data_IF_664207143159
#
_entry.id   IF_664207143159
#
_cell.length_a   1.000
_cell.length_b   1.000
_cell.length_c   1.000
_cell.angle_alpha   90.00
_cell.angle_beta   90.00
_cell.angle_gamma   90.00
#
_symmetry.space_group_name_H-M   'P 1'
#
loop_
_entity.id
_entity.type
_entity.pdbx_description
1 polymer ?
#
# COMPACT_ATOMS: atom_id res chain seq x y z
N UNK A 1 -3.44 -33.33 16.83
CA UNK A 1 -3.88 -33.18 15.07
C UNK A 1 -4.00 -31.57 15.36
N UNK A 2 -3.07 -30.50 15.98
CA UNK A 2 -2.93 -29.12 16.43
C UNK A 2 -2.06 -27.92 16.53
N UNK A 3 -1.25 -28.42 16.22
CA UNK A 3 0.67 -27.35 17.05
C UNK A 3 0.83 -27.20 15.60
N UNK A 4 1.02 -28.22 14.61
CA UNK A 4 1.55 -27.96 13.66
C UNK A 4 0.94 -27.01 12.22
N UNK A 5 -0.68 -27.42 11.94
CA UNK A 5 -1.21 -26.65 11.34
C UNK A 5 -1.65 -24.84 11.66
N UNK A 6 -1.21 -24.87 13.17
CA UNK A 6 -1.41 -23.79 13.71
C UNK A 6 0.18 -23.20 13.19
N UNK A 7 1.27 -23.76 13.30
CA UNK A 7 2.53 -23.21 13.06
C UNK A 7 2.81 -22.88 11.34
N UNK A 8 2.34 -23.64 10.52
CA UNK A 8 2.44 -23.58 9.06
C UNK A 8 0.99 -22.42 9.16
N UNK A 9 0.05 -22.09 9.13
CA UNK A 9 -0.38 -21.04 9.20
C UNK A 9 -0.21 -20.10 9.47
N UNK A 10 0.34 -19.77 10.78
CA UNK A 10 1.03 -18.90 10.93
C UNK A 10 2.27 -18.22 10.05
N UNK A 11 3.03 -19.09 9.86
CA UNK A 11 4.47 -18.77 8.57
C UNK A 11 4.04 -18.63 7.33
N UNK A 12 2.95 -18.84 6.79
CA UNK A 12 2.23 -18.74 5.65
C UNK A 12 1.74 -17.07 5.67
N UNK A 13 1.01 -17.06 6.67
CA UNK A 13 0.54 -15.45 6.98
C UNK A 13 1.74 -14.37 6.55
N UNK A 14 2.22 -15.17 7.71
CA UNK A 14 3.67 -14.32 7.65
C UNK A 14 4.14 -13.69 6.36
N UNK A 15 4.26 -14.49 5.88
CA UNK A 15 4.87 -14.32 4.00
C UNK A 15 4.44 -14.11 3.61
N UNK A 16 3.16 -13.98 3.42
CA UNK A 16 2.18 -13.22 2.23
C UNK A 16 2.59 -11.79 2.68
N UNK A 17 1.88 -11.74 4.39
CA UNK A 17 1.79 -10.16 4.80
C UNK A 17 3.57 -9.58 4.17
N UNK A 18 4.49 -10.27 4.74
CA UNK A 18 5.73 -9.51 4.05
C UNK A 18 6.00 -9.51 2.29
N UNK A 19 5.16 -10.45 1.91
CA UNK A 19 5.18 -10.48 0.54
C UNK A 19 4.64 -9.24 -0.08
N UNK A 20 3.61 -9.34 0.54
CA UNK A 20 2.69 -7.83 0.29
C UNK A 20 3.01 -6.41 0.47
N UNK A 21 4.02 -6.42 1.64
CA UNK A 21 4.60 -5.37 2.23
C UNK A 21 5.49 -4.97 1.53
N UNK A 22 6.41 -5.94 0.77
CA UNK A 22 7.52 -6.22 0.00
C UNK A 22 7.48 -5.80 -1.27
N UNK A 23 6.34 -6.55 -1.79
CA UNK A 23 5.71 -5.63 -3.02
C UNK A 23 5.21 -4.16 -3.32
N UNK A 24 4.54 -3.84 -2.33
CA UNK A 24 3.95 -2.58 -2.57
C UNK A 24 5.05 -1.70 -2.15
N UNK A 25 5.69 -2.09 -0.94
CA UNK A 25 6.95 -0.78 -1.24
C UNK A 25 8.50 -0.80 -1.86
N UNK A 26 8.59 -2.10 -2.84
CA UNK A 26 9.66 -2.00 -4.13
C UNK A 26 8.59 -1.37 -4.92
N UNK A 27 7.10 -1.42 -5.30
CA UNK A 27 6.81 -0.55 -6.53
C UNK A 27 6.62 1.17 -5.98
N UNK A 28 6.59 1.28 -4.93
CA UNK A 28 6.43 2.40 -4.32
C UNK A 28 8.31 3.14 -4.48
N UNK A 29 9.15 2.47 -4.26
CA UNK A 29 10.69 2.88 -4.33
C UNK A 29 11.46 2.86 -5.49
N UNK A 30 10.54 2.10 -6.36
CA UNK A 30 11.16 2.24 -7.92
C UNK A 30 10.49 2.89 -9.01
N UNK A 31 9.14 3.79 -8.38
CA UNK A 31 8.71 4.96 -8.57
C UNK A 31 9.80 5.91 -8.82
N UNK A 32 10.19 6.39 -8.15
CA UNK A 32 11.75 7.29 -8.21
C UNK A 32 12.32 7.37 -10.12
N UNK A 33 12.26 6.02 -10.30
CA UNK A 33 13.09 5.49 -11.62
C UNK A 33 12.20 6.04 -12.77
N UNK A 34 10.96 6.11 -12.70
CA UNK A 34 9.45 6.79 -13.66
C UNK A 34 9.56 8.13 -13.88
N UNK A 35 10.30 8.98 -12.97
CA UNK A 35 10.37 10.20 -12.84
C UNK A 35 10.30 11.19 -14.55
N UNK A 36 11.89 10.43 -14.91
CA UNK A 36 12.54 10.93 -16.29
C UNK A 36 11.50 10.51 -17.05
N UNK A 37 10.95 9.43 -17.42
CA UNK A 37 9.93 8.79 -18.49
C UNK A 37 8.24 9.55 -18.63
N UNK A 38 7.99 9.48 -16.88
CA UNK A 38 6.87 10.43 -16.95
C UNK A 38 7.08 11.66 -17.22
N UNK A 39 8.23 12.77 -17.06
CA UNK A 39 8.54 13.96 -17.41
C UNK A 39 8.48 13.96 -19.32
N UNK A 40 9.36 13.09 -19.79
CA UNK A 40 8.99 13.15 -21.13
C UNK A 40 8.00 12.93 -21.79
N UNK A 41 7.07 11.59 -21.12
CA UNK A 41 5.99 11.44 -21.85
C UNK A 41 4.51 12.61 -21.69
N UNK A 42 4.55 12.98 -20.64
CA UNK A 42 3.80 14.23 -20.18
C UNK A 42 4.04 15.81 -20.32
N UNK A 43 5.71 16.07 -20.21
CA UNK A 43 5.79 17.32 -20.64
C UNK A 43 5.18 18.07 -19.32
N UNK A 44 4.84 17.95 -18.03
CA UNK A 44 4.77 18.45 -17.13
C UNK A 44 5.49 19.11 -16.26
N UNK A 45 6.94 19.02 -16.04
CA UNK A 45 7.73 19.00 -15.32
C UNK A 45 8.40 18.50 -14.39
N UNK A 46 9.38 17.97 -13.93
CA UNK A 46 9.53 17.37 -13.06
C UNK A 46 9.49 17.78 -11.45
N UNK A 47 9.10 18.96 -11.60
CA UNK A 47 8.82 19.97 -10.52
C UNK A 47 6.82 19.44 -9.80
N UNK A 48 6.59 19.47 -10.88
CA UNK A 48 5.03 18.88 -10.85
C UNK A 48 5.02 17.05 -10.84
N UNK A 49 5.44 16.38 -11.26
CA UNK A 49 5.51 15.11 -11.33
C UNK A 49 6.01 14.67 -9.22
N UNK A 50 7.36 15.65 -9.10
CA UNK A 50 7.82 15.44 -8.09
C UNK A 50 6.52 15.38 -6.97
N UNK A 51 5.71 16.75 -6.85
CA UNK A 51 4.83 17.44 -5.87
C UNK A 51 3.77 16.17 -5.67
N UNK A 52 3.24 15.31 -6.70
CA UNK A 52 2.13 14.33 -7.46
C UNK A 52 2.65 12.87 -6.29
N UNK A 53 4.12 13.04 -6.11
CA UNK A 53 5.25 12.02 -5.51
C UNK A 53 5.07 12.37 -3.94
N UNK A 54 5.29 13.39 -3.06
CA UNK A 54 5.26 14.24 -1.91
C UNK A 54 4.32 14.21 -1.31
N UNK A 55 3.58 14.45 -2.50
CA UNK A 55 1.77 14.48 -1.53
C UNK A 55 1.21 12.80 -1.60
N UNK A 56 1.53 11.82 -2.64
CA UNK A 56 1.20 10.25 -2.46
C UNK A 56 1.91 10.22 -1.15
N UNK A 57 3.16 10.16 -0.59
CA UNK A 57 3.35 10.15 0.38
C UNK A 57 3.38 10.78 1.66
N UNK A 58 3.04 11.98 1.61
CA UNK A 58 2.01 12.25 2.73
C UNK A 58 0.69 11.11 3.17
N UNK A 59 -0.06 11.07 2.24
CA UNK A 59 -1.67 10.75 1.95
C UNK A 59 -1.41 9.78 2.50
N UNK A 60 -0.61 8.63 1.92
CA UNK A 60 0.16 7.49 2.39
C UNK A 60 0.29 7.13 3.93
N UNK A 61 0.95 7.60 4.59
CA UNK A 61 0.79 8.38 5.83
C UNK A 61 -0.09 8.39 6.72
N UNK A 62 -1.12 9.23 6.19
CA UNK A 62 -2.45 9.81 6.63
C UNK A 62 -3.40 8.66 6.67
N UNK A 63 -3.47 7.98 5.29
CA UNK A 63 -4.05 7.04 5.52
C UNK A 63 -3.89 5.62 6.18
N UNK A 64 -3.07 5.18 6.72
CA UNK A 64 -2.30 4.39 7.67
C UNK A 64 -3.27 3.82 9.00
N UNK A 65 -3.69 5.15 9.45
CA UNK A 65 -4.18 4.88 10.88
C UNK A 65 -5.94 4.53 10.20
N UNK A 66 -6.32 5.04 9.67
CA UNK A 66 -8.01 5.25 9.27
C UNK A 66 -7.71 3.69 8.77
N UNK A 67 -6.96 3.07 8.10
CA UNK A 67 -6.74 1.58 7.08
C UNK A 67 -7.00 0.98 8.43
N UNK A 68 -6.09 1.17 9.38
CA UNK A 68 -5.92 0.05 10.53
C UNK A 68 -7.18 -0.09 11.30
N UNK A 69 -7.61 1.39 10.95
CA UNK A 69 -8.79 0.98 12.29
C UNK A 69 -10.57 0.34 11.67
N UNK A 70 -10.34 0.52 10.41
CA UNK A 70 -10.77 0.14 9.49
C UNK A 70 -11.05 -1.47 9.33
N UNK A 71 -9.15 -1.89 9.03
CA UNK A 71 -9.49 -3.39 9.64
C UNK A 71 -9.73 -4.07 10.89
N UNK A 72 -9.78 -3.23 11.68
CA UNK A 72 -10.51 -3.74 12.88
C UNK A 72 -11.83 -4.16 12.90
N UNK A 73 -12.59 -3.25 12.05
CA UNK A 73 -13.86 -3.11 11.93
C UNK A 73 -14.39 -4.34 10.99
N UNK A 74 -13.98 -4.56 9.52
CA UNK A 74 -14.42 -5.17 8.61
C UNK A 74 -13.30 -6.48 8.75
N UNK A 75 -12.06 -6.44 8.59
CA UNK A 75 -11.57 -7.56 8.66
C UNK A 75 -10.44 -6.86 7.87
N UNK A 76 -8.80 -7.03 8.37
CA UNK A 76 -8.17 -7.19 7.66
C UNK A 76 -7.59 -7.25 5.66
N UNK A 77 -8.42 -8.61 5.63
CA UNK A 77 -8.28 -9.05 4.43
C UNK A 77 -8.89 -8.14 2.97
N UNK A 78 -10.45 -7.73 3.61
CA UNK A 78 -11.19 -6.70 2.48
C UNK A 78 -10.41 -5.59 3.00
N UNK A 79 -9.75 -5.05 3.46
CA UNK A 79 -9.01 -3.50 3.72
C UNK A 79 -7.81 -3.81 2.05
N UNK A 80 -7.28 -5.24 2.78
CA UNK A 80 -6.11 -5.36 1.84
C UNK A 80 -6.29 -5.64 0.65
N UNK A 81 -7.90 -6.06 -0.04
CA UNK A 81 -7.89 -6.09 -1.33
C UNK A 81 -8.43 -5.05 -1.91
N UNK A 82 -9.26 -4.11 -1.15
CA UNK A 82 -9.48 -2.99 -1.21
C UNK A 82 -8.29 -1.89 -1.43
N UNK A 83 -7.45 -2.08 -1.12
CA UNK A 83 -5.89 -1.54 -0.98
C UNK A 83 -5.54 -1.71 -2.62
N UNK A 84 -5.09 -3.15 -2.52
CA UNK A 84 -4.81 -3.59 -3.88
C UNK A 84 -5.27 -3.32 -4.91
N UNK A 85 -6.75 -3.31 -4.99
CA UNK A 85 -7.47 -2.72 -6.13
C UNK A 85 -7.31 -1.30 -6.81
N UNK A 86 -7.37 -0.06 -5.11
CA UNK A 86 -7.24 0.87 -5.46
C UNK A 86 -5.52 0.99 -6.16
N UNK A 87 -4.45 0.47 -5.57
CA UNK A 87 -3.26 0.50 -6.29
C UNK A 87 -3.20 0.30 -7.78
N UNK A 88 -3.50 -1.34 -8.34
CA UNK A 88 -3.99 -1.32 -8.97
C UNK A 88 -4.51 -0.53 -10.33
N UNK A 89 -5.82 -0.04 -10.04
CA UNK A 89 -6.78 1.07 -10.38
C UNK A 89 -5.74 2.38 -10.88
N UNK A 90 -4.87 3.17 -9.72
CA UNK A 90 -4.27 4.25 -9.94
C UNK A 90 -2.90 4.04 -10.60
N UNK A 91 -2.18 2.66 -10.78
CA UNK A 91 -1.36 2.58 -11.64
C UNK A 91 -1.66 2.18 -13.33
N UNK A 92 -3.17 2.22 -13.17
CA UNK A 92 -3.47 1.54 -14.49
C UNK A 92 -4.16 2.80 -15.07
N UNK A 93 -4.39 3.84 -14.26
CA UNK A 93 -4.97 4.90 -15.09
C UNK A 93 -3.87 5.83 -15.46
N UNK A 94 -2.90 6.19 -14.46
CA UNK A 94 -1.31 6.74 -14.55
C UNK A 94 -1.02 7.14 -16.02
N UNK A 95 -0.59 6.39 -16.94
CA UNK A 95 0.16 6.55 -18.52
C UNK A 95 -0.95 7.49 -19.20
N UNK A 96 -2.30 7.33 -18.93
CA UNK A 96 -3.10 7.73 -19.66
C UNK A 96 -3.44 9.48 -19.02
N UNK A 97 -2.64 9.90 -17.93
CA UNK A 97 -2.95 11.17 -17.38
C UNK A 97 -1.90 12.08 -17.85
N UNK A 98 -2.35 13.31 -18.29
CA UNK A 98 -1.92 14.13 -19.40
C UNK A 98 -1.39 15.60 -18.53
N UNK A 99 -2.01 15.79 -17.15
CA UNK A 99 -2.91 16.73 -16.40
C UNK A 99 -1.63 16.57 -15.08
N UNK A 100 -1.15 17.40 -14.39
CA UNK A 100 -0.91 17.63 -12.99
C UNK A 100 -1.79 17.60 -11.93
N UNK A 101 -3.09 17.57 -12.27
CA UNK A 101 -3.69 17.21 -11.09
C UNK A 101 -4.65 16.02 -11.49
N UNK A 102 -4.05 15.20 -12.72
CA UNK A 102 -4.61 13.84 -12.72
C UNK A 102 -3.48 13.04 -12.23
N UNK A 103 -2.10 13.47 -12.69
CA UNK A 103 -1.53 12.67 -12.22
C UNK A 103 -1.28 12.79 -10.28
N UNK A 104 -1.26 13.53 -9.69
CA UNK A 104 -1.68 13.84 -8.09
C UNK A 104 -2.95 12.77 -7.66
N UNK A 105 -4.21 12.92 -8.44
CA UNK A 105 -5.16 11.79 -8.12
C UNK A 105 -4.65 10.28 -8.66
N UNK A 106 -3.83 10.35 -9.71
CA UNK A 106 -3.53 8.62 -9.63
C UNK A 106 -2.48 7.91 -8.81
N UNK A 107 -1.32 8.97 -8.69
CA UNK A 107 -0.47 8.55 -8.20
C UNK A 107 -0.46 9.26 -6.42
N UNK A 108 -0.58 10.30 -6.30
CA UNK A 108 -0.87 11.05 -4.87
C UNK A 108 -2.30 10.44 -4.18
N UNK A 109 -3.29 9.97 -4.41
CA UNK A 109 -4.74 9.72 -3.77
C UNK A 109 -4.96 7.78 -3.94
N UNK A 110 -5.26 7.68 -5.45
CA UNK A 110 -5.60 6.60 -6.02
C UNK A 110 -4.64 5.30 -5.35
N UNK A 111 -3.11 5.49 -5.44
CA UNK A 111 -1.74 4.75 -5.74
C UNK A 111 -1.14 4.34 -4.20
N UNK A 112 -1.13 5.68 -3.82
CA UNK A 112 -0.89 5.76 -2.00
C UNK A 112 -1.27 5.33 -1.46
N UNK A 113 -3.08 5.77 -1.62
CA UNK A 113 -4.15 5.41 -0.42
C UNK A 113 -4.20 3.98 -0.98
N UNK A 114 -4.24 3.47 -1.72
CA UNK A 114 -4.70 1.72 -1.76
C UNK A 114 -3.08 0.87 -1.28
N UNK A 115 -1.64 1.66 -1.09
CA UNK A 115 -0.94 1.20 -0.66
C UNK A 115 -0.93 1.72 1.23
N UNK A 116 -1.37 2.40 1.32
CA UNK A 116 -1.50 2.74 2.56
C UNK A 116 -2.62 1.92 3.30
N UNK A 117 -3.71 1.41 2.61
CA UNK A 117 -4.46 0.05 3.11
C UNK A 117 -3.96 -0.99 3.25
N UNK A 118 -2.78 -1.28 2.00
CA UNK A 118 -1.96 -2.21 1.82
C UNK A 118 -0.38 -2.35 2.99
N UNK A 119 -1.12 -1.21 3.94
CA UNK A 119 0.50 -1.17 4.93
C UNK A 119 0.58 -1.77 6.34
N UNK A 120 2.34 -0.93 6.48
CA UNK A 120 2.33 -2.12 8.03
C UNK A 120 1.38 -1.99 8.61
N UNK A 121 0.65 -1.14 8.84
CA UNK A 121 -0.99 -0.64 9.80
C UNK A 121 -1.65 -1.60 9.99
N UNK A 122 -2.31 -2.21 9.27
CA UNK A 122 -3.78 -3.13 8.31
C UNK A 122 -2.53 -4.67 8.51
N UNK A 123 -1.37 -5.19 7.68
CA UNK A 123 -0.48 -6.31 8.14
C UNK A 123 -0.14 -6.72 9.93
N UNK A 124 -0.14 -5.48 10.18
CA UNK A 124 -0.16 -5.62 11.82
C UNK A 124 -1.08 -5.90 12.39
N UNK A 125 -2.33 -5.33 12.03
CA UNK A 125 -3.49 -5.89 12.80
C UNK A 125 -3.87 -7.21 12.40
N UNK A 126 -3.98 -7.91 11.46
CA UNK A 126 -3.84 -9.17 10.71
C UNK A 126 -3.28 -10.17 11.53
N UNK A 127 -1.65 -9.58 11.62
CA UNK A 127 -0.61 -10.40 11.98
C UNK A 127 -1.21 -10.76 13.70
N UNK A 128 -1.20 -9.81 14.15
CA UNK A 128 -1.44 -9.78 15.65
C UNK A 128 -2.82 -10.33 16.17
N UNK A 129 -3.91 -10.46 15.50
CA UNK A 129 -5.16 -11.45 15.91
C UNK A 129 -4.98 -12.90 15.66
N UNK A 130 -3.49 -13.14 15.71
CA UNK A 130 -3.33 -14.52 15.27
C UNK A 130 -2.13 -14.89 16.32
N UNK A 131 -1.72 -13.98 16.84
CA UNK A 131 -0.84 -14.00 18.39
C UNK A 131 -1.35 -14.36 19.26
N UNK A 132 -0.93 -14.94 20.46
CA UNK A 132 -1.66 -15.63 21.68
C UNK A 132 -1.48 -14.19 22.34
N UNK A 133 -2.56 -14.07 23.09
CA UNK A 133 -2.46 -12.34 23.80
C UNK A 133 -1.20 -11.98 24.47
N UNK A 134 -0.57 -13.56 25.55
CA UNK A 134 0.47 -13.77 26.24
C UNK A 134 2.02 -13.50 25.07
N UNK A 135 1.60 -13.11 23.85
CA UNK A 135 2.82 -13.27 22.99
C UNK A 135 3.41 -11.81 22.18
N UNK A 136 1.98 -10.79 22.91
CA UNK A 136 2.24 -9.54 21.58
C UNK A 136 2.73 -8.80 22.51
N UNK A 137 3.85 -8.71 22.57
CA UNK A 137 4.85 -7.85 23.83
C UNK A 137 6.25 -8.19 24.13
N UNK A 138 6.49 -9.02 22.74
CA UNK A 138 8.29 -9.59 22.87
C UNK A 138 8.60 -9.60 21.13
#
# INVERSE_FOLDING_TARGET
MTTDHRRMAFWLVLLAAAGTFALTMGTRQTMGLFLSPLNTATGLGLGSISLAFAFGQLWWGLTQPFAGAMADKVGAGRVLFAGALLVALGTFITPYMTTTWGLLLAIGVLSAGGAGMAGPAVLMAATTRLIAPEKRGL
#
